data_IF_645650657132
#
_entry.id   IF_645650657132
#
_cell.length_a   1.000
_cell.length_b   1.000
_cell.length_c   1.000
_cell.angle_alpha   90.00
_cell.angle_beta   90.00
_cell.angle_gamma   90.00
#
_symmetry.space_group_name_H-M   'P 1'
#
loop_
_entity.id
_entity.type
_entity.pdbx_description
1 polymer ?
#
# COMPACT_ATOMS: atom_id res chain seq x y z
N UNK A 1 -15.34 27.92 -8.55
CA UNK A 1 -15.64 26.93 -7.93
C UNK A 1 -15.77 25.25 -8.38
N UNK A 2 -15.21 24.54 -7.70
CA UNK A 2 -14.67 23.32 -7.85
C UNK A 2 -16.22 22.59 -8.26
N UNK A 3 -16.48 21.91 -9.19
CA UNK A 3 -17.47 21.20 -10.05
C UNK A 3 -17.75 19.77 -8.66
N UNK A 4 -19.14 19.40 -8.75
CA UNK A 4 -19.63 18.64 -7.58
C UNK A 4 -20.32 17.59 -8.31
N UNK A 5 -20.21 16.26 -8.62
CA UNK A 5 -21.02 15.24 -9.71
C UNK A 5 -21.04 14.02 -8.78
N UNK A 6 -21.88 13.72 -9.22
CA UNK A 6 -22.42 12.18 -8.71
C UNK A 6 -22.29 11.75 -9.43
N UNK A 7 -21.02 10.71 -9.05
CA UNK A 7 -20.24 9.86 -10.20
C UNK A 7 -19.68 8.31 -9.63
N UNK A 8 -20.20 8.59 -8.48
CA UNK A 8 -19.69 7.38 -7.52
C UNK A 8 -20.20 5.78 -8.30
N UNK A 9 -19.28 4.89 -8.80
CA UNK A 9 -19.71 3.54 -8.63
C UNK A 9 -20.18 2.49 -7.29
N UNK A 10 -21.46 2.82 -6.84
CA UNK A 10 -21.86 2.65 -5.52
C UNK A 10 -21.65 0.35 -5.27
N UNK A 11 -22.22 -0.08 -6.78
CA UNK A 11 -22.12 -1.22 -6.62
C UNK A 11 -20.19 -1.77 -6.60
N UNK A 12 -19.14 -0.85 -7.22
CA UNK A 12 -17.82 -1.11 -7.32
C UNK A 12 -17.32 -0.77 -6.27
N UNK A 13 -17.75 0.55 -5.70
CA UNK A 13 -17.65 1.11 -4.23
C UNK A 13 -17.38 0.47 -3.11
N UNK A 14 -17.16 0.55 -1.76
CA UNK A 14 -17.08 -0.17 -0.49
C UNK A 14 -16.93 1.18 0.65
N UNK A 15 -18.56 1.32 0.68
CA UNK A 15 -18.71 1.96 1.81
C UNK A 15 -18.23 2.36 3.60
N UNK A 16 -17.75 3.30 3.87
CA UNK A 16 -17.55 2.75 5.49
C UNK A 16 -18.23 4.12 6.13
N UNK A 17 -18.66 3.54 7.12
CA UNK A 17 -19.34 4.68 8.19
C UNK A 17 -19.11 4.74 9.44
N UNK A 18 -19.30 5.57 10.49
CA UNK A 18 -18.65 6.20 11.14
C UNK A 18 -19.69 5.17 12.48
N UNK A 19 -19.12 4.92 13.38
CA UNK A 19 -19.97 3.37 14.07
C UNK A 19 -20.67 4.34 15.20
N UNK A 20 -20.83 5.93 15.79
CA UNK A 20 -21.38 6.22 16.73
C UNK A 20 -22.10 7.34 16.07
N UNK A 21 -22.52 6.96 15.00
CA UNK A 21 -23.52 8.01 14.00
C UNK A 21 -24.42 7.48 12.35
N UNK A 22 -23.38 6.20 11.94
CA UNK A 22 -23.98 5.32 11.03
C UNK A 22 -23.72 6.53 9.92
N UNK A 23 -23.55 7.68 10.17
CA UNK A 23 -23.14 8.64 8.96
C UNK A 23 -21.73 7.86 7.92
N UNK A 24 -22.30 7.88 6.52
CA UNK A 24 -21.06 7.73 5.69
C UNK A 24 -19.61 9.13 5.99
N UNK A 25 -18.63 7.91 6.56
CA UNK A 25 -17.40 7.66 6.70
C UNK A 25 -16.17 8.73 5.38
N UNK A 26 -16.47 7.59 4.52
CA UNK A 26 -15.81 7.48 3.26
C UNK A 26 -16.31 6.21 2.57
N UNK A 27 -15.12 5.72 1.90
CA UNK A 27 -15.07 4.58 1.14
C UNK A 27 -13.62 3.83 1.07
N UNK A 28 -13.90 2.29 1.62
CA UNK A 28 -12.68 1.76 2.17
C UNK A 28 -11.89 1.21 0.12
N UNK A 29 -12.81 1.26 -0.77
CA UNK A 29 -12.28 1.28 -1.86
C UNK A 29 -13.45 2.22 -2.86
N UNK A 30 -12.72 3.05 -3.67
CA UNK A 30 -13.94 3.83 -4.26
C UNK A 30 -13.90 3.60 -5.70
N UNK A 31 -14.73 3.51 -6.70
CA UNK A 31 -14.92 3.68 -7.97
C UNK A 31 -15.54 4.74 -8.44
N UNK A 32 -15.46 5.22 -9.79
CA UNK A 32 -16.00 5.87 -10.06
C UNK A 32 -16.72 5.40 -11.68
N UNK A 33 -18.21 6.12 -11.97
CA UNK A 33 -18.48 5.93 -13.51
C UNK A 33 -17.46 6.74 -14.52
N UNK A 34 -17.25 6.37 -15.66
CA UNK A 34 -16.21 7.12 -15.67
C UNK A 34 -16.32 8.25 -16.98
N UNK A 35 -17.76 7.73 -17.84
CA UNK A 35 -18.43 8.47 -18.26
C UNK A 35 -18.63 9.84 -17.67
N UNK A 36 -19.30 9.62 -16.67
CA UNK A 36 -19.37 11.03 -15.44
C UNK A 36 -17.95 12.15 -15.86
N UNK A 37 -16.97 11.29 -15.64
CA UNK A 37 -15.71 12.13 -15.38
C UNK A 37 -14.74 12.37 -16.53
N UNK A 38 -14.92 11.45 -17.24
CA UNK A 38 -13.60 11.32 -18.33
C UNK A 38 -12.84 13.02 -18.94
N UNK A 39 -13.96 13.67 -19.09
CA UNK A 39 -13.19 15.28 -19.85
C UNK A 39 -12.94 16.18 -18.11
N UNK A 40 -12.94 15.34 -17.06
CA UNK A 40 -13.42 16.53 -16.17
C UNK A 40 -12.01 16.47 -15.26
N UNK A 41 -11.39 17.75 -14.99
CA UNK A 41 -9.86 17.41 -14.78
C UNK A 41 -10.07 17.56 -12.98
N UNK A 42 -10.79 18.29 -12.36
CA UNK A 42 -11.05 18.19 -11.09
C UNK A 42 -12.35 18.46 -10.55
N UNK A 43 -13.17 17.77 -9.67
CA UNK A 43 -14.30 17.37 -9.06
C UNK A 43 -13.88 16.98 -7.96
N UNK A 44 -15.02 17.54 -7.14
CA UNK A 44 -15.48 16.69 -5.71
C UNK A 44 -16.95 16.33 -5.85
N UNK A 45 -17.37 15.17 -4.80
CA UNK A 45 -18.47 14.47 -4.95
C UNK A 45 -19.52 14.64 -3.89
N UNK A 46 -20.71 14.41 -3.81
CA UNK A 46 -21.44 14.70 -2.82
C UNK A 46 -21.25 14.41 -1.78
N UNK A 47 -21.14 13.35 -1.23
CA UNK A 47 -20.18 12.20 -0.11
C UNK A 47 -19.34 13.47 0.48
N UNK A 48 -18.57 14.05 -0.36
CA UNK A 48 -17.32 14.69 0.67
C UNK A 48 -17.11 15.93 0.48
N UNK A 49 -17.80 16.86 0.25
CA UNK A 49 -17.75 18.19 -0.35
C UNK A 49 -16.56 19.34 -0.09
N UNK A 50 -16.10 18.96 0.98
CA UNK A 50 -15.78 19.49 2.12
C UNK A 50 -14.08 19.14 2.12
N UNK A 51 -14.31 18.16 2.51
CA UNK A 51 -12.85 16.77 2.64
C UNK A 51 -11.95 16.51 1.67
N UNK A 52 -12.08 15.74 0.73
CA UNK A 52 -12.17 15.52 -0.66
C UNK A 52 -12.08 16.19 -1.96
N UNK A 53 -10.75 16.28 -2.74
CA UNK A 53 -11.09 16.63 -4.00
C UNK A 53 -10.36 15.67 -4.97
N UNK A 54 -10.94 15.45 -6.10
CA UNK A 54 -10.16 14.33 -7.09
C UNK A 54 -9.93 15.21 -8.16
N UNK A 55 -8.87 14.58 -8.86
CA UNK A 55 -8.28 15.13 -10.30
C UNK A 55 -7.63 13.96 -10.96
N UNK A 56 -8.10 14.16 -12.37
CA UNK A 56 -7.29 13.43 -13.12
C UNK A 56 -6.12 13.24 -13.25
N UNK A 57 -5.08 12.13 -14.03
CA UNK A 57 -3.98 12.21 -14.07
C UNK A 57 -3.42 13.32 -14.92
N UNK A 58 -3.81 13.66 -16.13
CA UNK A 58 -3.89 14.83 -16.54
C UNK A 58 -3.56 16.02 -15.68
N UNK A 59 -4.37 16.32 -15.27
CA UNK A 59 -4.28 17.44 -14.04
C UNK A 59 -3.24 17.43 -13.32
N UNK A 60 -3.43 16.16 -12.46
CA UNK A 60 -1.84 15.77 -11.47
C UNK A 60 -0.69 15.86 -12.19
N UNK A 61 -0.41 15.06 -13.21
CA UNK A 61 0.61 15.66 -14.35
C UNK A 61 1.28 16.72 -14.36
N UNK A 62 0.25 17.96 -15.09
CA UNK A 62 0.51 18.81 -15.44
C UNK A 62 1.01 20.06 -13.98
N UNK A 63 0.34 19.58 -12.88
CA UNK A 63 0.79 20.33 -11.60
C UNK A 63 2.80 19.82 -11.18
N UNK A 64 2.95 18.18 -11.26
CA UNK A 64 3.95 18.00 -11.01
C UNK A 64 4.91 18.58 -12.30
N UNK A 65 4.84 18.58 -13.52
CA UNK A 65 5.58 19.46 -14.49
C UNK A 65 5.77 20.61 -14.25
N UNK A 66 4.83 21.21 -13.64
CA UNK A 66 5.18 22.61 -13.29
C UNK A 66 6.32 22.82 -12.38
N UNK A 67 7.01 22.21 -11.58
CA UNK A 67 7.09 21.98 -10.32
C UNK A 67 6.14 22.16 -8.89
N UNK A 68 5.34 22.59 -9.06
CA UNK A 68 4.55 23.08 -7.79
C UNK A 68 4.59 22.44 -6.50
N UNK A 69 5.46 22.85 -5.38
CA UNK A 69 5.02 22.13 -3.99
C UNK A 69 3.80 22.03 -3.07
N UNK A 70 3.79 21.17 -2.28
CA UNK A 70 2.94 21.06 -1.35
C UNK A 70 1.46 20.55 -1.71
N UNK A 71 1.90 20.12 -2.49
CA UNK A 71 0.34 19.36 -3.17
C UNK A 71 1.03 17.47 -3.12
N UNK A 72 0.36 16.27 -1.94
CA UNK A 72 0.40 15.36 -2.80
C UNK A 72 -0.66 14.76 -2.81
N UNK A 73 -0.73 13.48 -4.65
CA UNK A 73 -1.34 13.19 -4.89
C UNK A 73 -1.47 11.68 -4.68
N UNK A 74 -2.61 11.44 -3.98
CA UNK A 74 -2.94 9.88 -3.93
C UNK A 74 -3.75 9.21 -4.65
N UNK A 75 -3.25 8.02 -5.59
CA UNK A 75 -4.57 7.40 -6.14
C UNK A 75 -5.35 6.75 -5.61
N UNK A 76 -6.50 6.97 -5.96
CA UNK A 76 -7.92 6.56 -5.43
C UNK A 76 -8.28 5.03 -5.88
N UNK A 77 -8.12 5.24 -7.09
CA UNK A 77 -9.27 4.40 -8.38
C UNK A 77 -8.34 4.93 -9.75
N UNK A 78 -8.36 3.39 -10.39
CA UNK A 78 -7.91 3.81 -11.64
C UNK A 78 -9.24 3.04 -12.51
N UNK A 79 -9.22 2.95 -13.57
CA UNK A 79 -10.04 2.89 -14.46
C UNK A 79 -9.70 1.46 -16.02
N UNK A 80 -8.54 1.68 -15.63
CA UNK A 80 -7.96 0.54 -16.52
C UNK A 80 -7.71 -0.87 -15.77
N UNK A 81 -7.86 -1.01 -13.60
CA UNK A 81 -7.86 -1.75 -13.24
C UNK A 81 -9.63 -3.03 -13.77
N UNK A 82 -9.67 -3.77 -13.73
CA UNK A 82 -10.66 -4.58 -13.71
C UNK A 82 -10.87 -5.27 -12.37
N UNK A 83 -11.72 -5.79 -12.16
CA UNK A 83 -12.26 -6.73 -10.83
C UNK A 83 -11.22 -7.61 -10.77
N UNK A 84 -11.49 -8.61 -12.29
CA UNK A 84 -10.10 -9.86 -12.34
C UNK A 84 -9.08 -9.42 -12.10
N UNK A 85 -8.92 -8.64 -12.81
CA UNK A 85 -7.03 -7.74 -12.79
C UNK A 85 -6.59 -7.77 -11.09
N UNK A 86 -7.61 -7.03 -10.41
CA UNK A 86 -7.55 -7.08 -8.61
C UNK A 86 -7.32 -8.10 -8.04
N UNK A 87 -8.42 -9.04 -8.37
CA UNK A 87 -8.41 -9.95 -7.18
C UNK A 87 -6.82 -11.09 -8.02
N UNK A 88 -6.66 -10.70 -9.29
CA UNK A 88 -5.53 -11.96 -9.53
C UNK A 88 -4.38 -11.57 -9.15
N UNK A 89 -4.12 -10.06 -8.61
CA UNK A 89 -3.31 -9.00 -7.86
C UNK A 89 -3.07 -9.93 -6.92
N UNK A 90 -4.77 -9.28 -5.60
CA UNK A 90 -4.38 -9.79 -4.40
C UNK A 90 -4.05 -11.51 -4.39
N UNK A 91 -4.39 -12.48 -5.29
CA UNK A 91 -4.40 -13.97 -5.20
C UNK A 91 -3.16 -13.94 -5.21
N UNK A 92 -2.53 -13.63 -6.37
CA UNK A 92 -0.77 -13.59 -6.33
C UNK A 92 -0.14 -13.69 -5.12
N UNK A 93 -0.45 -12.20 -4.59
CA UNK A 93 -0.24 -11.87 -3.34
C UNK A 93 -0.44 -12.86 -2.12
N UNK A 94 -1.41 -13.18 -1.89
CA UNK A 94 -1.75 -14.39 -0.92
C UNK A 94 -1.00 -16.03 -1.19
N UNK A 95 -0.81 -16.09 -2.28
CA UNK A 95 0.13 -16.93 -2.83
C UNK A 95 1.60 -17.21 -2.68
N UNK A 96 2.09 -15.69 -2.91
CA UNK A 96 3.55 -15.18 -2.27
C UNK A 96 3.66 -15.54 -1.11
N UNK A 97 2.53 -14.96 -0.29
CA UNK A 97 2.70 -15.32 1.55
C UNK A 97 2.73 -16.74 2.16
N UNK A 98 1.58 -17.48 1.35
CA UNK A 98 1.62 -18.99 1.32
C UNK A 98 2.35 -19.86 1.03
N UNK A 99 3.53 -19.43 0.00
CA UNK A 99 5.02 -19.49 -0.26
C UNK A 99 5.94 -19.34 0.38
N UNK A 100 6.35 -18.10 1.27
CA UNK A 100 7.27 -17.74 2.25
C UNK A 100 6.59 -18.72 3.92
N UNK A 101 5.87 -18.67 3.69
CA UNK A 101 4.96 -19.96 4.89
C UNK A 101 5.40 -21.19 4.52
N UNK A 102 5.09 -21.30 3.68
CA UNK A 102 5.20 -23.41 3.17
C UNK A 102 6.84 -23.74 2.89
N UNK A 103 7.44 -22.53 2.68
CA UNK A 103 9.07 -23.22 2.35
C UNK A 103 9.67 -22.11 3.72
N UNK A 104 9.54 -22.13 5.11
CA UNK A 104 9.92 -21.38 5.65
C UNK A 104 10.92 -22.49 5.92
N UNK A 105 12.67 -22.14 6.86
CA UNK A 105 13.48 -22.97 7.67
C UNK A 105 12.66 -23.11 8.68
N UNK A 106 13.90 -23.04 9.76
CA UNK A 106 13.72 -23.61 10.97
C UNK A 106 13.61 -22.11 11.54
N UNK A 107 12.47 -21.99 12.49
CA UNK A 107 12.00 -20.72 13.28
C UNK A 107 13.02 -20.13 14.31
N UNK A 108 12.74 -18.89 14.64
CA UNK A 108 13.60 -18.54 15.86
C UNK A 108 13.28 -17.10 16.35
N UNK A 109 13.54 -16.97 17.29
CA UNK A 109 12.81 -15.66 17.98
C UNK A 109 13.66 -13.91 17.22
N UNK A 110 12.94 -13.18 17.69
CA UNK A 110 13.82 -12.20 17.35
C UNK A 110 15.31 -11.54 17.87
N UNK A 111 15.66 -12.14 19.05
CA UNK A 111 16.97 -12.32 19.20
C UNK A 111 17.85 -12.79 18.85
N UNK A 112 17.58 -14.10 17.90
CA UNK A 112 18.22 -15.25 16.77
C UNK A 112 18.88 -14.25 15.62
N UNK A 113 17.34 -13.18 15.32
CA UNK A 113 17.17 -12.87 14.08
C UNK A 113 18.20 -12.04 13.87
N UNK A 114 18.17 -10.68 14.77
CA UNK A 114 19.32 -9.84 15.24
C UNK A 114 20.53 -10.32 15.32
N UNK A 115 20.98 -11.31 15.74
CA UNK A 115 22.73 -11.63 15.58
C UNK A 115 22.47 -12.46 13.94
N UNK A 116 21.97 -13.11 12.99
CA UNK A 116 21.88 -13.84 12.06
C UNK A 116 22.02 -12.28 10.91
N UNK A 117 21.51 -11.24 11.20
CA UNK A 117 21.46 -9.84 10.51
C UNK A 117 22.27 -8.94 10.56
N UNK A 118 23.07 -8.87 12.04
CA UNK A 118 24.46 -8.74 12.17
C UNK A 118 25.36 -9.49 11.40
N UNK A 119 25.59 -10.89 11.36
CA UNK A 119 26.64 -11.60 10.85
C UNK A 119 26.23 -11.47 9.29
N UNK A 120 25.05 -10.89 8.66
CA UNK A 120 25.05 -9.84 7.40
C UNK A 120 24.03 -11.21 6.82
N UNK A 121 23.41 -11.57 7.08
CA UNK A 121 22.25 -12.23 6.83
C UNK A 121 21.04 -12.03 6.60
N UNK A 122 19.64 -12.26 6.01
CA UNK A 122 18.49 -12.12 5.92
C UNK A 122 17.52 -12.51 6.40
N UNK A 123 16.21 -11.99 6.98
CA UNK A 123 15.84 -12.79 8.28
C UNK A 123 13.72 -12.38 7.24
N UNK A 124 12.98 -13.28 7.43
CA UNK A 124 11.69 -13.34 7.07
C UNK A 124 10.36 -13.91 8.32
N UNK A 125 9.42 -13.28 7.79
CA UNK A 125 8.09 -13.16 9.21
C UNK A 125 6.80 -12.71 7.89
N UNK A 126 5.97 -13.83 7.05
CA UNK A 126 5.15 -13.24 6.34
C UNK A 126 5.50 -12.33 5.21
N UNK A 127 4.93 -11.30 5.25
CA UNK A 127 5.72 -10.30 4.76
C UNK A 127 6.30 -9.88 4.98
N UNK A 128 7.00 -9.63 6.41
CA UNK A 128 8.20 -8.65 6.51
C UNK A 128 9.38 -9.71 6.67
N UNK A 129 10.86 -8.11 6.00
CA UNK A 129 11.96 -9.02 5.66
C UNK A 129 12.88 -8.35 6.17
N UNK A 130 13.51 -8.43 6.93
CA UNK A 130 14.80 -7.85 7.28
C UNK A 130 16.28 -7.92 6.84
N UNK A 131 17.18 -7.37 7.19
CA UNK A 131 18.30 -7.45 6.41
C UNK A 131 19.48 -6.53 6.80
N UNK A 132 20.86 -5.79 6.46
CA UNK A 132 21.87 -5.01 6.29
C UNK A 132 22.32 -4.59 5.09
N UNK A 133 22.27 -3.47 5.22
CA UNK A 133 22.24 -2.75 4.04
C UNK A 133 23.79 -2.50 3.77
N UNK A 134 24.82 -1.95 2.54
CA UNK A 134 26.00 -1.83 2.54
C UNK A 134 26.98 -1.32 3.46
N UNK A 135 26.23 -0.68 4.43
CA UNK A 135 26.92 0.06 5.66
C UNK A 135 26.60 -0.57 6.78
N UNK A 136 26.18 -1.81 7.01
CA UNK A 136 25.64 -2.46 8.48
C UNK A 136 24.19 -1.90 9.03
N UNK A 137 23.38 -0.90 8.23
CA UNK A 137 22.38 -0.76 9.15
C UNK A 137 21.25 -1.52 8.77
N UNK A 138 20.55 -1.77 9.60
CA UNK A 138 19.14 -2.61 9.64
C UNK A 138 18.09 -1.96 8.46
N UNK A 139 17.64 -2.50 7.61
CA UNK A 139 16.41 -2.36 7.13
C UNK A 139 15.26 -2.95 7.25
N UNK A 140 13.99 -2.51 7.16
CA UNK A 140 12.64 -3.11 7.21
C UNK A 140 12.53 -3.00 5.81
N UNK A 141 12.58 -4.24 5.40
CA UNK A 141 11.33 -4.73 4.03
C UNK A 141 9.77 -5.38 4.25
N UNK A 142 8.85 -4.56 3.70
CA UNK A 142 7.49 -5.05 3.19
C UNK A 142 7.01 -5.59 1.97
N UNK A 143 7.23 -6.67 1.98
CA UNK A 143 6.48 -7.43 0.59
C UNK A 143 5.00 -6.41 0.28
N UNK A 144 5.65 -6.33 -1.12
CA UNK A 144 4.13 -5.49 -2.08
C UNK A 144 3.31 -6.15 -2.77
N UNK A 145 2.34 -6.09 -3.57
CA UNK A 145 1.33 -6.76 -4.39
C UNK A 145 2.07 -7.46 -5.67
N UNK A 146 3.04 -6.23 -6.05
CA UNK A 146 4.17 -6.62 -7.13
C UNK A 146 4.92 -7.81 -7.17
N UNK A 147 5.27 -8.27 -5.20
CA UNK A 147 6.75 -9.18 -5.07
C UNK A 147 7.63 -8.50 -5.09
N UNK A 148 8.08 -7.40 -5.02
CA UNK A 148 8.59 -6.25 -4.70
C UNK A 148 8.72 -5.83 -2.76
N UNK A 149 10.14 -5.75 -2.45
CA UNK A 149 9.88 -5.58 -1.18
C UNK A 149 10.23 -3.79 -1.32
N UNK A 150 9.07 -2.97 -0.53
CA UNK A 150 9.77 -1.49 0.51
C UNK A 150 10.81 -1.58 1.38
N UNK A 151 11.73 -0.66 1.24
CA UNK A 151 12.50 -1.01 2.54
C UNK A 151 12.69 0.52 2.80
N UNK A 152 13.16 0.50 4.15
CA UNK A 152 13.01 1.74 4.82
C UNK A 152 14.04 1.53 6.45
N UNK A 153 15.13 2.41 6.25
CA UNK A 153 15.87 2.75 7.71
C UNK A 153 14.99 3.02 8.50
N UNK A 154 14.62 2.30 9.59
CA UNK A 154 13.77 2.67 11.08
C UNK A 154 14.84 3.32 12.18
N UNK A 155 14.12 4.34 12.22
CA UNK A 155 14.50 5.08 13.63
C UNK A 155 14.14 4.56 14.86
N UNK A 156 12.94 3.79 14.85
CA UNK A 156 13.05 2.71 16.26
C UNK A 156 12.24 0.91 15.40
N UNK A 157 12.39 -0.08 16.30
CA UNK A 157 11.47 -1.39 15.62
C UNK A 157 10.18 -1.01 16.12
N UNK A 158 9.30 -1.22 15.19
CA UNK A 158 7.80 -1.87 15.16
C UNK A 158 7.76 -2.79 16.13
N UNK A 159 6.93 -3.06 17.48
CA UNK A 159 6.86 -3.72 18.75
C UNK A 159 6.53 -5.28 17.95
N UNK A 160 5.11 -5.07 17.08
CA UNK A 160 4.61 -6.10 16.17
C UNK A 160 6.37 -7.27 15.96
N UNK A 161 7.17 -6.73 15.51
CA UNK A 161 8.28 -7.20 15.15
C UNK A 161 9.33 -7.90 15.74
N UNK A 162 8.82 -7.84 17.03
CA UNK A 162 9.89 -8.43 18.26
C UNK A 162 8.93 -9.89 18.61
N UNK A 163 7.28 -9.52 18.57
CA UNK A 163 6.75 -10.45 18.50
C UNK A 163 6.37 -11.65 17.83
N UNK A 164 6.90 -11.60 16.43
CA UNK A 164 7.54 -12.80 14.94
C UNK A 164 8.28 -13.56 15.62
N UNK A 165 8.15 -14.80 14.88
CA UNK A 165 9.08 -16.21 14.52
C UNK A 165 9.11 -15.96 13.62
N UNK A 166 10.88 -15.65 12.88
CA UNK A 166 11.60 -15.24 12.31
C UNK A 166 12.24 -16.92 11.49
N UNK A 167 12.67 -16.66 9.93
CA UNK A 167 13.44 -17.58 9.84
C UNK A 167 14.56 -16.91 8.43
N UNK A 168 15.43 -17.37 8.38
CA UNK A 168 16.65 -17.48 7.41
C UNK A 168 15.94 -17.70 5.93
N UNK A 169 16.49 -16.45 5.00
CA UNK A 169 16.37 -16.41 3.69
C UNK A 169 16.99 -15.65 2.98
N UNK A 170 17.63 -15.64 1.44
CA UNK A 170 18.37 -15.36 1.23
C UNK A 170 18.18 -13.71 0.76
N UNK A 171 19.26 -12.77 0.88
CA UNK A 171 19.94 -11.60 1.00
C UNK A 171 19.13 -11.12 -0.27
N UNK A 172 18.63 -9.63 -0.02
CA UNK A 172 18.41 -8.89 -1.35
C UNK A 172 19.22 -7.98 -1.87
N UNK A 173 20.31 -7.92 -3.05
CA UNK A 173 20.92 -7.38 -3.47
C UNK A 173 20.09 -6.40 -4.07
N UNK A 174 20.77 -4.64 -2.89
CA UNK A 174 20.33 -3.47 -2.53
C UNK A 174 21.47 -2.23 -3.20
#
# INVERSE_FOLDING_TARGET
>A
MIRVIDCIDYERSIPTYFKSSGRLSGFKKIAFVPEKIKDIPIFKVPEHTVTRIYVSDAFRNAVLDSKLKGLDFNEVWDSEITEDMARQKEQKYADMLANIEKNKGEEFDWNTAAKLMESGKAVASGKWKLQADVNGNMLIGQLAMDGSYSWVEPFYIPPVLLELNWHEIEKTML
#
